data_IF_157015935607
#
_entry.id   IF_157015935607
#
_cell.length_a   1.000
_cell.length_b   1.000
_cell.length_c   1.000
_cell.angle_alpha   90.00
_cell.angle_beta   90.00
_cell.angle_gamma   90.00
#
_symmetry.space_group_name_H-M   'P 1'
#
loop_
_entity.id
_entity.type
_entity.pdbx_description
1 polymer ?
#
# COMPACT_ATOMS: atom_id res chain seq x y z
N UNK A 1 13.82 24.09 7.81
CA UNK A 1 13.71 23.37 7.25
C UNK A 1 13.90 22.16 6.87
N UNK A 2 13.90 21.07 7.11
CA UNK A 2 14.85 19.72 6.81
C UNK A 2 14.52 19.35 5.40
N UNK A 3 15.34 19.38 4.59
CA UNK A 3 15.33 18.80 2.78
C UNK A 3 14.68 17.36 3.47
N UNK A 4 13.18 17.14 2.66
CA UNK A 4 12.58 15.99 2.15
C UNK A 4 12.72 15.32 0.92
N UNK A 5 13.04 14.29 0.49
CA UNK A 5 13.39 13.74 -0.93
C UNK A 5 12.57 12.03 -0.78
N UNK A 6 11.87 12.24 -1.26
CA UNK A 6 10.84 11.08 -1.49
C UNK A 6 11.45 9.90 -3.26
N UNK A 7 12.15 8.98 -2.62
CA UNK A 7 12.71 8.43 -3.61
C UNK A 7 12.52 6.76 -3.42
N UNK A 8 12.66 5.59 -4.71
CA UNK A 8 12.46 4.36 -3.99
C UNK A 8 13.57 3.60 -2.97
N UNK A 9 12.76 2.59 -2.67
CA UNK A 9 13.27 1.96 -1.18
C UNK A 9 15.31 1.55 -1.84
N UNK A 10 15.98 0.98 -1.39
CA UNK A 10 17.04 0.49 -1.89
C UNK A 10 16.98 -0.25 -0.69
N UNK A 11 17.95 -1.57 -1.04
CA UNK A 11 18.63 -2.73 0.11
C UNK A 11 19.25 -2.21 1.43
N UNK A 12 19.82 -0.94 1.33
CA UNK A 12 20.18 -0.51 2.42
C UNK A 12 19.57 0.00 3.00
N UNK A 13 18.02 0.84 2.98
CA UNK A 13 17.41 1.28 3.43
C UNK A 13 16.60 0.02 4.63
N UNK A 14 16.71 -1.21 4.27
CA UNK A 14 15.70 -2.14 5.04
C UNK A 14 16.14 -2.24 6.35
N UNK A 15 17.30 -2.05 6.98
CA UNK A 15 16.96 -2.06 8.42
C UNK A 15 16.05 -0.70 9.45
N UNK A 16 16.40 0.31 8.28
CA UNK A 16 15.60 1.41 9.01
C UNK A 16 14.06 1.64 8.66
N UNK A 17 13.74 0.96 7.41
CA UNK A 17 12.76 0.52 6.94
C UNK A 17 11.92 0.00 8.50
N UNK A 18 12.27 -1.49 8.84
CA UNK A 18 11.90 -2.10 9.63
C UNK A 18 11.86 -1.75 10.91
N UNK A 19 12.83 -0.69 11.26
CA UNK A 19 12.99 0.36 12.89
C UNK A 19 12.01 1.26 12.64
N UNK A 20 11.71 2.27 11.75
CA UNK A 20 10.55 3.35 11.17
C UNK A 20 9.21 2.43 11.29
N UNK A 21 8.82 1.21 10.71
CA UNK A 21 7.58 0.47 10.74
C UNK A 21 7.48 -0.24 12.23
N UNK A 22 7.92 -0.55 12.95
CA UNK A 22 7.61 -1.14 14.38
C UNK A 22 7.17 -0.24 14.94
N UNK A 23 8.29 1.29 15.41
CA UNK A 23 7.75 2.25 16.46
C UNK A 23 6.65 3.18 15.39
N UNK A 24 6.41 2.88 14.23
CA UNK A 24 4.87 3.31 13.98
C UNK A 24 3.88 2.70 14.31
N UNK A 25 3.83 1.40 14.04
CA UNK A 25 2.63 0.69 14.45
C UNK A 25 3.00 0.46 15.96
N UNK A 26 4.26 0.32 17.04
CA UNK A 26 4.15 -0.43 17.93
C UNK A 26 4.32 -1.54 18.39
N UNK A 27 4.34 -2.29 17.06
CA UNK A 27 4.26 -3.74 16.99
C UNK A 27 5.36 -4.41 16.44
N UNK A 28 5.81 -5.57 15.93
CA UNK A 28 6.31 -5.78 14.65
C UNK A 28 6.20 -6.40 13.53
N UNK A 29 4.27 -6.72 13.77
CA UNK A 29 3.82 -7.48 12.64
C UNK A 29 3.80 -6.82 11.44
N UNK A 30 3.56 -5.21 11.33
CA UNK A 30 3.67 -5.23 9.86
C UNK A 30 5.14 -5.07 9.23
N UNK A 31 6.22 -5.13 10.75
CA UNK A 31 7.35 -5.22 9.48
C UNK A 31 8.24 -6.89 9.35
N UNK A 32 7.32 -7.66 9.97
CA UNK A 32 7.73 -9.04 9.70
C UNK A 32 6.77 -9.30 8.08
N UNK A 33 5.33 -8.48 7.78
CA UNK A 33 4.90 -8.69 6.68
C UNK A 33 5.21 -7.91 5.49
N UNK A 34 6.01 -6.83 5.66
CA UNK A 34 7.22 -6.37 4.38
C UNK A 34 8.67 -7.31 4.15
N UNK A 35 8.90 -8.44 5.15
CA UNK A 35 9.53 -9.26 5.11
C UNK A 35 9.40 -10.25 4.10
N UNK A 36 7.92 -10.64 4.45
CA UNK A 36 7.50 -11.81 3.96
C UNK A 36 7.37 -11.80 2.13
N UNK A 37 6.68 -10.26 2.26
CA UNK A 37 6.51 -9.82 1.02
C UNK A 37 7.53 -9.70 -0.02
N UNK A 38 8.88 -9.62 0.80
CA UNK A 38 10.08 -9.16 -0.26
C UNK A 38 10.00 -10.51 -0.60
N UNK A 39 10.28 -11.76 0.44
CA UNK A 39 10.80 -12.82 0.20
C UNK A 39 10.24 -13.89 -0.65
N UNK A 40 8.63 -13.18 -0.88
CA UNK A 40 7.80 -14.04 -1.99
C UNK A 40 7.82 -13.75 -2.88
N UNK A 41 8.39 -12.31 -3.36
CA UNK A 41 8.20 -11.74 -4.90
C UNK A 41 7.06 -11.10 -4.96
N UNK A 42 6.39 -10.39 -4.10
CA UNK A 42 4.50 -9.89 -4.27
C UNK A 42 5.18 -8.67 -4.11
N UNK A 43 5.89 -8.01 -3.66
CA UNK A 43 6.29 -6.53 -3.44
C UNK A 43 6.08 -5.70 -5.35
N UNK A 44 5.84 -4.70 -5.60
CA UNK A 44 5.58 -3.80 -6.82
C UNK A 44 6.41 -2.62 -6.71
N UNK A 45 6.30 -1.77 -5.31
CA UNK A 45 7.25 -0.97 -5.02
C UNK A 45 7.08 -0.55 -3.88
N UNK A 46 8.20 0.09 -3.06
CA UNK A 46 8.50 0.66 -2.07
C UNK A 46 9.00 2.17 -2.34
N UNK A 47 8.61 3.41 -1.87
CA UNK A 47 9.12 4.40 -1.56
C UNK A 47 9.63 4.75 0.17
N UNK A 48 10.72 5.35 0.12
CA UNK A 48 11.01 5.77 1.33
C UNK A 48 10.86 7.60 1.04
N UNK A 49 10.86 8.11 2.50
CA UNK A 49 10.79 9.99 2.84
C UNK A 49 11.98 9.84 3.57
N UNK A 50 13.27 10.90 2.95
CA UNK A 50 14.54 10.58 4.10
C UNK A 50 14.10 12.31 3.90
N UNK A 51 14.98 12.44 5.45
CA UNK A 51 14.91 13.95 5.74
C UNK A 51 15.82 13.72 6.87
N UNK A 52 17.61 14.66 6.52
CA UNK A 52 18.85 14.68 7.20
C UNK A 52 18.77 13.23 7.35
N UNK A 53 18.94 12.68 6.13
CA UNK A 53 20.33 11.58 6.29
C UNK A 53 19.03 9.75 6.92
N UNK A 54 18.11 10.33 7.19
CA UNK A 54 17.21 9.44 7.81
C UNK A 54 15.68 8.81 7.47
N UNK A 55 15.36 8.05 7.26
CA UNK A 55 14.51 7.18 6.71
C UNK A 55 13.22 7.70 7.58
N UNK A 56 12.25 9.08 7.50
CA UNK A 56 11.03 9.07 8.20
C UNK A 56 9.59 8.83 7.85
N UNK A 57 9.75 8.14 6.55
CA UNK A 57 8.54 7.42 6.21
C UNK A 57 8.46 6.70 5.06
N UNK A 58 7.56 5.44 4.68
CA UNK A 58 7.40 4.24 3.94
C UNK A 58 6.59 4.32 3.68
N UNK A 59 6.46 3.55 2.40
CA UNK A 59 4.60 3.06 1.90
C UNK A 59 5.37 1.94 0.91
N UNK A 60 4.50 0.58 1.28
CA UNK A 60 4.54 -0.78 0.11
C UNK A 60 3.42 -0.69 -0.50
N UNK A 61 3.54 -1.02 -1.58
CA UNK A 61 2.43 -1.51 -3.08
C UNK A 61 2.86 -2.94 -3.33
N UNK A 62 2.17 -3.76 -3.18
CA UNK A 62 1.90 -5.12 -3.12
C UNK A 62 0.70 -5.57 -4.50
N UNK A 63 1.51 -6.78 -5.26
CA UNK A 63 0.48 -7.77 -5.93
C UNK A 63 -0.34 -8.17 -5.49
N UNK A 64 -1.95 -8.32 -6.18
CA UNK A 64 -3.06 -8.39 -5.85
C UNK A 64 -3.75 -9.17 -6.98
N UNK A 65 -4.06 -10.89 -6.99
CA UNK A 65 -4.11 -11.45 -7.76
C UNK A 65 -5.88 -11.36 -8.18
N UNK A 66 -6.22 -11.33 -9.37
CA UNK A 66 -7.65 -11.06 -9.61
C UNK A 66 -8.01 -12.43 -10.56
N UNK A 67 -8.72 -13.30 -9.87
CA UNK A 67 -8.97 -14.52 -10.30
C UNK A 67 -9.54 -14.35 -12.15
N UNK A 68 -8.51 -15.34 -12.69
CA UNK A 68 -8.69 -14.92 -14.06
C UNK A 68 -8.67 -14.11 -14.89
N UNK A 69 -8.13 -12.86 -14.24
CA UNK A 69 -7.87 -11.49 -14.63
C UNK A 69 -6.44 -10.76 -14.47
N UNK A 70 -6.26 -9.67 -15.18
CA UNK A 70 -5.23 -8.80 -14.81
C UNK A 70 -4.98 -8.46 -13.13
N UNK A 71 -3.62 -8.43 -12.70
CA UNK A 71 -3.92 -8.41 -11.40
C UNK A 71 -3.83 -7.09 -11.02
N UNK A 72 -4.59 -6.90 -9.92
CA UNK A 72 -4.17 -5.40 -9.12
C UNK A 72 -3.24 -5.25 -8.22
N UNK A 73 -3.49 -3.90 -7.48
CA UNK A 73 -1.91 -3.61 -6.55
C UNK A 73 -3.05 -3.79 -5.12
N UNK A 74 -2.34 -3.78 -3.82
CA UNK A 74 -2.59 -3.38 -2.56
C UNK A 74 -1.94 -1.97 -1.86
N UNK A 75 -2.18 -1.56 -0.87
CA UNK A 75 -1.46 -0.74 -0.72
C UNK A 75 -1.36 -0.33 0.89
N UNK A 76 -0.14 -0.89 1.09
CA UNK A 76 -0.04 -0.87 2.62
C UNK A 76 1.46 -2.02 3.24
N UNK A 77 1.78 -1.96 4.48
CA UNK A 77 1.99 -1.11 4.99
C UNK A 77 2.55 0.40 4.15
N UNK A 78 1.80 1.32 5.28
CA UNK A 78 2.46 3.05 5.23
C UNK A 78 2.93 3.10 6.56
N UNK A 79 4.08 3.66 6.97
CA UNK A 79 4.69 4.10 7.83
C UNK A 79 5.47 5.70 8.00
N UNK A 80 4.78 6.54 8.67
CA UNK A 80 5.18 7.42 9.05
C UNK A 80 5.94 7.91 10.65
N UNK A 81 7.13 8.43 10.71
CA UNK A 81 7.75 8.84 12.08
C UNK A 81 6.49 9.31 13.00
N UNK A 82 6.87 8.74 14.32
CA UNK A 82 5.64 9.31 14.81
C UNK A 82 6.22 11.33 15.25
N UNK A 83 7.31 11.35 15.59
CA UNK A 83 7.66 12.74 15.51
C UNK A 83 7.39 13.75 14.39
N UNK A 84 7.18 13.92 13.03
CA UNK A 84 6.77 14.21 12.32
C UNK A 84 5.35 13.35 11.29
N UNK A 85 4.78 13.23 12.09
CA UNK A 85 3.00 13.23 11.82
C UNK A 85 2.70 14.55 11.38
N UNK A 86 1.41 14.24 10.72
CA UNK A 86 0.46 15.56 10.34
C UNK A 86 1.37 16.75 9.70
N UNK A 87 2.91 16.29 8.75
CA UNK A 87 3.79 17.03 8.00
C UNK A 87 3.03 16.95 6.44
N UNK A 88 2.35 16.18 6.19
CA UNK A 88 2.26 15.39 4.59
C UNK A 88 3.17 14.56 4.24
N UNK A 89 3.93 13.68 4.78
CA UNK A 89 4.67 12.64 4.48
C UNK A 89 3.72 11.83 4.22
N UNK A 90 2.27 10.95 4.79
CA UNK A 90 1.74 10.43 4.15
C UNK A 90 1.38 10.57 3.65
N UNK A 91 0.40 11.70 3.11
CA UNK A 91 -0.24 12.11 1.43
C UNK A 91 0.82 11.87 0.46
N UNK A 92 2.27 12.77 0.58
CA UNK A 92 3.31 12.45 -0.44
C UNK A 92 3.25 11.29 -0.82
N UNK A 93 3.44 10.23 0.40
CA UNK A 93 3.93 9.02 -0.29
C UNK A 93 2.78 8.65 -0.99
N UNK A 94 1.50 8.61 -0.50
CA UNK A 94 0.18 7.77 -1.38
C UNK A 94 0.29 8.11 -2.70
N UNK A 95 0.66 9.89 -2.96
CA UNK A 95 -0.08 10.93 -3.98
C UNK A 95 1.40 10.33 -5.05
N UNK A 96 2.74 10.19 -4.48
CA UNK A 96 3.65 9.45 -5.73
C UNK A 96 3.93 8.14 -5.77
N UNK A 97 3.14 7.30 -5.22
CA UNK A 97 2.86 5.77 -5.10
C UNK A 97 1.94 5.49 -6.16
N UNK A 98 0.72 6.09 -5.88
CA UNK A 98 -0.05 6.48 -7.19
C UNK A 98 -0.07 6.07 -8.42
N UNK A 99 0.94 7.61 -8.21
CA UNK A 99 1.30 8.09 -10.04
C UNK A 99 2.51 6.95 -10.21
N UNK A 100 3.33 6.40 -9.37
CA UNK A 100 4.19 5.26 -10.47
C UNK A 100 3.74 3.90 -10.57
N UNK A 101 2.48 3.60 -9.76
CA UNK A 101 1.73 2.27 -9.76
C UNK A 101 1.08 2.61 -10.93
N UNK A 102 0.37 3.67 -11.50
CA UNK A 102 -0.59 4.10 -12.85
C UNK A 102 0.35 4.09 -14.10
N UNK A 103 1.71 4.39 -14.01
CA UNK A 103 2.29 3.93 -15.06
C UNK A 103 3.51 2.92 -14.73
N UNK A 104 3.07 2.03 -14.06
CA UNK A 104 3.59 0.63 -14.48
C UNK A 104 2.50 -0.21 -15.44
N UNK A 105 0.84 0.52 -15.28
CA UNK A 105 -0.14 -0.25 -15.79
C UNK A 105 -1.12 -1.16 -15.11
N UNK A 106 -1.23 -1.16 -13.45
CA UNK A 106 -1.94 -1.45 -12.63
C UNK A 106 -3.39 -0.54 -12.95
N UNK A 107 -4.76 -1.27 -13.19
CA UNK A 107 -5.86 -0.77 -13.20
C UNK A 107 -6.48 -0.17 -11.79
N UNK A 108 -6.31 -1.22 -10.58
CA UNK A 108 -7.08 -0.62 -9.68
C UNK A 108 -5.99 -1.04 -8.59
N UNK A 109 -6.31 -0.24 -7.39
CA UNK A 109 -5.69 -0.45 -6.28
C UNK A 109 -6.60 -0.21 -5.33
N UNK A 110 -6.24 -1.30 -4.30
CA UNK A 110 -7.06 -1.42 -3.22
C UNK A 110 -6.36 -1.07 -1.91
N UNK A 111 -7.01 -0.76 -1.07
CA UNK A 111 -6.36 -0.53 0.32
C UNK A 111 -7.58 -0.92 1.69
N UNK A 112 -7.02 -1.09 2.64
CA UNK A 112 -7.79 -1.71 3.89
C UNK A 112 -7.20 -0.40 5.34
N UNK A 113 -7.87 0.96 5.17
CA UNK A 113 -7.15 1.66 6.02
C UNK A 113 -8.47 2.66 6.55
N UNK A 114 -8.15 3.62 7.15
CA UNK A 114 -8.59 4.71 7.66
C UNK A 114 -9.82 5.40 6.41
N UNK A 115 -10.93 5.55 6.74
CA UNK A 115 -11.85 6.32 5.89
C UNK A 115 -12.36 7.53 5.82
N UNK A 116 -11.53 8.34 6.34
CA UNK A 116 -10.90 9.78 6.59
C UNK A 116 -9.99 10.33 5.85
N UNK A 117 -8.88 9.49 5.26
CA UNK A 117 -7.49 9.58 4.75
C UNK A 117 -8.06 9.46 3.22
N UNK A 118 -7.85 7.90 2.78
CA UNK A 118 -8.24 7.45 1.50
C UNK A 118 -9.09 8.26 0.86
N UNK A 119 -10.01 8.43 0.97
CA UNK A 119 -11.50 9.61 0.51
C UNK A 119 -10.37 10.41 -0.39
N UNK A 120 -9.65 10.84 0.43
CA UNK A 120 -8.82 12.47 -0.27
C UNK A 120 -8.20 12.13 -1.60
N UNK A 121 -8.03 10.77 -1.93
CA UNK A 121 -7.14 10.09 -2.79
C UNK A 121 -8.15 9.69 -4.04
N UNK A 122 -9.33 9.89 -3.92
CA UNK A 122 -10.26 8.75 -4.58
C UNK A 122 -10.95 7.64 -4.59
N UNK A 123 -10.08 7.11 -3.46
CA UNK A 123 -10.81 5.52 -3.05
C UNK A 123 -11.90 5.78 -2.25
N UNK A 124 -13.05 4.25 -2.91
CA UNK A 124 -14.12 4.62 -2.26
C UNK A 124 -14.75 3.13 -2.15
N UNK A 125 -15.36 2.56 -0.98
CA UNK A 125 -15.90 1.51 -0.76
C UNK A 125 -16.65 0.85 -1.91
N UNK A 126 -17.60 2.01 -2.82
CA UNK A 126 -18.29 1.71 -4.04
C UNK A 126 -17.43 1.02 -4.73
N UNK A 127 -16.47 1.09 -5.27
CA UNK A 127 -15.42 1.25 -6.17
C UNK A 127 -14.57 -0.39 -5.95
N UNK A 128 -15.67 -1.35 -4.85
CA UNK A 128 -15.25 -2.67 -4.54
C UNK A 128 -16.25 -3.59 -4.60
N UNK A 129 -17.45 -3.34 -5.22
CA UNK A 129 -18.76 -3.74 -5.00
C UNK A 129 -18.21 -4.97 -5.94
N UNK A 130 -17.66 -4.65 -6.96
CA UNK A 130 -17.77 -6.20 -7.62
C UNK A 130 -17.16 -7.35 -7.72
N UNK A 131 -15.92 -6.71 -6.77
CA UNK A 131 -14.92 -7.93 -5.93
C UNK A 131 -15.42 -8.52 -5.02
N UNK A 132 -14.91 -10.40 -4.76
CA UNK A 132 -14.90 -10.86 -3.93
C UNK A 132 -13.87 -10.68 -2.81
N UNK A 133 -13.94 -10.43 -1.87
CA UNK A 133 -12.89 -10.92 -0.30
C UNK A 133 -13.39 -10.83 0.96
N UNK A 134 -12.89 -11.85 2.03
CA UNK A 134 -13.57 -11.46 3.12
C UNK A 134 -13.33 -10.40 3.87
N UNK A 135 -12.61 -9.04 3.14
CA UNK A 135 -11.99 -7.93 3.98
C UNK A 135 -12.84 -6.41 3.69
N UNK A 136 -14.14 -7.50 2.81
CA UNK A 136 -15.20 -5.98 2.55
C UNK A 136 -15.91 -5.75 3.99
N UNK A 137 -16.04 -4.28 3.87
CA UNK A 137 -16.33 -3.79 4.91
C UNK A 137 -15.78 -1.96 4.71
N UNK A 138 -16.59 -0.95 5.56
CA UNK A 138 -16.13 0.47 5.42
C UNK A 138 -15.17 0.58 5.31
N UNK A 139 -13.80 0.04 5.92
CA UNK A 139 -12.62 0.45 5.63
C UNK A 139 -11.41 -0.30 4.17
N UNK A 140 -12.52 -1.15 3.33
CA UNK A 140 -12.13 -1.41 2.57
C UNK A 140 -12.66 -0.90 0.93
N UNK A 141 -11.23 -0.09 0.39
CA UNK A 141 -11.65 0.80 -0.49
C UNK A 141 -11.20 0.37 -1.43
N UNK A 142 -11.05 1.17 -2.67
CA UNK A 142 -10.15 0.64 -4.22
C UNK A 142 -10.55 2.32 -5.06
N UNK A 143 -9.47 2.28 -5.69
CA UNK A 143 -9.09 3.51 -6.71
C UNK A 143 -9.06 2.79 -8.08
N UNK A 144 -9.69 3.47 -9.07
CA UNK A 144 -10.08 2.72 -10.37
C UNK A 144 -8.80 3.79 -10.93
N UNK A 145 -8.07 3.14 -11.16
CA UNK A 145 -6.62 3.72 -12.19
C UNK A 145 -7.03 4.25 -13.42
N UNK A 146 -7.48 3.79 -14.16
CA UNK A 146 -7.65 3.48 -15.92
C UNK A 146 -9.40 3.66 -15.65
N UNK A 147 -9.89 4.57 -16.94
CA UNK A 147 -10.89 4.20 -17.79
C UNK A 147 -10.62 2.71 -18.41
N UNK A 148 -12.00 2.16 -18.95
CA UNK A 148 -12.34 1.20 -19.51
C UNK A 148 -13.56 0.43 -19.06
N UNK A 149 -13.43 -0.98 -19.23
CA UNK A 149 -14.65 -2.10 -19.32
C UNK A 149 -13.97 -2.34 -17.34
N UNK A 150 -15.45 -2.80 -17.07
CA UNK A 150 -15.49 -2.89 -15.20
C UNK A 150 -14.54 -4.30 -15.53
N UNK A 151 -14.00 -4.16 -13.87
CA UNK A 151 -13.50 -4.96 -13.29
C UNK A 151 -14.31 -5.64 -12.69
N UNK A 152 -13.94 -7.14 -12.20
CA UNK A 152 -14.57 -7.62 -11.21
C UNK A 152 -13.85 -9.18 -10.67
N UNK A 153 -14.21 -9.97 -9.71
CA UNK A 153 -13.70 -11.25 -9.16
C UNK A 153 -13.02 -11.32 -7.81
N UNK A 154 -12.61 -12.33 -7.76
CA UNK A 154 -12.39 -13.07 -6.56
C UNK A 154 -11.07 -12.15 -6.20
N UNK A 155 -10.30 -11.62 -5.38
CA UNK A 155 -9.27 -11.19 -4.86
C UNK A 155 -8.12 -12.77 -4.47
N UNK A 156 -7.26 -12.39 -5.03
CA UNK A 156 -6.26 -13.11 -4.15
C UNK A 156 -5.00 -12.56 -3.54
N UNK A 157 -5.24 -12.19 -2.09
CA UNK A 157 -3.72 -11.64 -1.59
C UNK A 157 -2.54 -12.28 -1.30
N UNK A 158 -1.58 -11.68 -1.23
CA UNK A 158 -0.04 -12.48 -0.96
C UNK A 158 -0.23 -13.25 0.88
N UNK A 159 0.44 -14.24 0.70
CA UNK A 159 0.19 -15.25 1.76
C UNK A 159 0.51 -14.11 3.39
N UNK A 160 1.57 -13.46 2.93
CA UNK A 160 1.51 -12.74 4.00
C UNK A 160 0.58 -12.72 4.79
N UNK A 161 -0.52 -11.98 4.19
CA UNK A 161 -1.47 -11.34 4.80
C UNK A 161 -2.31 -12.46 5.88
N UNK A 162 -2.56 -13.54 4.97
CA UNK A 162 -3.14 -14.73 5.69
C UNK A 162 -4.53 -14.72 5.20
N UNK A 163 -5.02 -14.19 3.97
CA UNK A 163 -6.32 -13.76 4.04
C UNK A 163 -6.63 -14.57 2.77
N UNK A 164 -7.88 -15.66 3.58
CA UNK A 164 -8.64 -16.23 2.61
C UNK A 164 -9.11 -16.18 1.34
N UNK A 165 -9.20 -16.79 0.20
CA UNK A 165 -9.63 -16.62 -0.91
C UNK A 165 -11.39 -16.67 -0.86
N UNK A 166 -12.26 -15.67 -0.69
CA UNK A 166 -13.60 -15.88 -0.95
C UNK A 166 -14.00 -16.99 -1.38
N UNK A 167 -14.78 -17.92 -1.23
CA UNK A 167 -15.90 -18.87 -1.70
C UNK A 167 -16.95 -17.69 -2.64
N UNK A 168 -17.13 -18.78 -3.58
CA UNK A 168 -18.16 -17.89 -4.44
C UNK A 168 -19.80 -18.83 -4.34
#
# INVERSE_FOLDING_TARGET
>A
MSDRTIRVMTQADKPAVQDLTTRAFGQPDEARIITELEQDGDVLLQLVVESDEQIVGHILFYAIGVFGKLGAAGLGPMSVDPWVQKEGIGRALVMNGLISIRDMGVPIVFVLGHDWFYPKFGFSVEQTAEFQTPLKGDHFMALRMRAGPPMSGRLIFPKAFGVPIAEV
#
